data_IF_393841156424
#
_entry.id   IF_393841156424
#
_cell.length_a   1.000
_cell.length_b   1.000
_cell.length_c   1.000
_cell.angle_alpha   90.00
_cell.angle_beta   90.00
_cell.angle_gamma   90.00
#
_symmetry.space_group_name_H-M   'P 1'
#
loop_
_entity.id
_entity.type
_entity.pdbx_description
1 polymer ?
#
# COMPACT_ATOMS: atom_id res chain seq x y z
N UNK A 1 11.06 -16.03 3.12
CA UNK A 1 10.47 -16.35 2.11
C UNK A 1 11.61 -16.60 1.23
N UNK A 2 11.54 -17.35 0.38
CA UNK A 2 12.45 -17.58 -1.29
C UNK A 2 11.91 -16.77 -1.76
N UNK A 3 13.55 -16.67 -2.87
CA UNK A 3 13.52 -15.74 -3.83
C UNK A 3 11.91 -15.68 -5.03
N UNK A 4 11.68 -16.72 -5.28
CA UNK A 4 10.26 -16.82 -6.31
C UNK A 4 9.22 -16.57 -4.97
N UNK A 5 8.79 -16.63 -4.24
CA UNK A 5 7.75 -15.87 -3.71
C UNK A 5 7.77 -14.84 -3.46
N UNK A 6 8.70 -14.19 -2.85
CA UNK A 6 8.89 -12.60 -3.36
C UNK A 6 9.06 -11.79 -4.97
N UNK A 7 9.00 -12.96 -5.68
CA UNK A 7 8.52 -12.61 -7.54
C UNK A 7 7.75 -12.49 -7.60
N UNK A 8 6.62 -13.76 -6.95
CA UNK A 8 5.33 -13.89 -7.53
C UNK A 8 4.23 -13.06 -6.81
N UNK A 9 4.72 -12.54 -5.06
CA UNK A 9 4.43 -11.45 -4.21
C UNK A 9 4.35 -10.34 -4.73
N UNK A 10 5.04 -9.49 -5.46
CA UNK A 10 5.33 -8.63 -6.31
C UNK A 10 4.56 -8.41 -7.17
N UNK A 11 4.43 -9.84 -8.17
CA UNK A 11 3.96 -9.30 -8.88
C UNK A 11 1.95 -8.75 -9.12
N UNK A 12 1.80 -10.42 -7.63
CA UNK A 12 0.37 -10.00 -7.21
C UNK A 12 0.07 -8.36 -7.11
N UNK A 13 0.90 -7.73 -6.56
CA UNK A 13 0.85 -6.58 -6.15
C UNK A 13 0.64 -5.72 -7.00
N UNK A 14 1.66 -5.54 -7.85
CA UNK A 14 1.80 -4.86 -9.31
C UNK A 14 0.08 -5.11 -10.15
N UNK A 15 -0.26 -6.12 -9.90
CA UNK A 15 -1.32 -6.36 -10.35
C UNK A 15 -2.83 -5.85 -9.87
N UNK A 16 -2.92 -5.85 -8.41
CA UNK A 16 -3.73 -5.23 -7.64
C UNK A 16 -3.37 -3.79 -7.96
N UNK A 17 -2.80 -3.00 -7.94
CA UNK A 17 -2.73 -1.66 -7.95
C UNK A 17 -2.56 -1.54 -9.67
N UNK A 18 -2.89 -2.36 -10.98
CA UNK A 18 -3.14 -1.95 -12.03
C UNK A 18 -5.20 -2.64 -12.33
N UNK A 19 -5.30 -3.59 -11.06
CA UNK A 19 -7.14 -3.42 -11.31
C UNK A 19 -7.33 -2.03 -10.20
N UNK A 20 -7.03 -1.40 -9.68
CA UNK A 20 -7.12 -0.17 -8.44
C UNK A 20 -7.40 1.13 -9.56
N UNK A 21 -6.60 1.27 -10.89
CA UNK A 21 -6.09 2.14 -11.61
C UNK A 21 -7.12 1.71 -12.48
N UNK A 22 -7.66 1.19 -12.61
CA UNK A 22 -8.68 1.01 -13.85
C UNK A 22 -10.07 1.50 -13.27
N UNK A 23 -10.15 1.06 -11.74
CA UNK A 23 -11.86 2.19 -11.23
C UNK A 23 -11.05 3.65 -11.00
N UNK A 24 -10.62 4.21 -11.95
CA UNK A 24 -10.54 5.66 -11.65
C UNK A 24 -11.72 5.93 -12.22
N UNK A 25 -12.27 7.15 -11.30
CA UNK A 25 -13.23 8.27 -11.94
C UNK A 25 -12.90 9.72 -13.06
N UNK A 26 -12.22 9.95 -12.00
CA UNK A 26 -12.11 11.20 -12.85
C UNK A 26 -10.12 10.79 -13.28
N UNK A 27 -9.81 11.80 -14.69
CA UNK A 27 -8.28 11.72 -15.35
C UNK A 27 -7.85 12.34 -13.83
N UNK A 28 -6.39 12.00 -13.73
CA UNK A 28 -5.36 13.09 -12.66
C UNK A 28 -4.08 12.89 -13.27
N UNK A 29 -3.54 13.88 -13.07
CA UNK A 29 -2.33 13.98 -13.43
C UNK A 29 -1.24 13.30 -12.08
N UNK A 30 -0.50 12.14 -12.93
CA UNK A 30 0.52 11.43 -12.18
C UNK A 30 -0.27 10.62 -11.25
N UNK A 31 -0.91 10.12 -11.60
CA UNK A 31 -2.26 9.21 -10.92
C UNK A 31 -1.62 7.96 -10.55
N UNK A 32 -0.73 7.04 -11.19
CA UNK A 32 0.03 6.14 -11.43
C UNK A 32 0.93 6.17 -10.01
N UNK A 33 1.46 7.60 -10.18
CA UNK A 33 2.77 7.42 -9.41
C UNK A 33 1.90 7.90 -7.82
N UNK A 34 1.30 8.74 -7.87
CA UNK A 34 0.39 9.10 -6.55
C UNK A 34 -0.04 7.47 -5.88
N UNK A 35 -0.97 6.34 -6.77
CA UNK A 35 -1.30 4.94 -6.44
C UNK A 35 -0.01 4.66 -5.62
N UNK A 36 0.89 4.28 -6.61
CA UNK A 36 2.66 3.86 -5.61
C UNK A 36 2.42 4.82 -4.36
N UNK A 37 2.89 5.85 -4.30
CA UNK A 37 3.00 6.69 -3.22
C UNK A 37 1.97 6.28 -2.05
N UNK A 38 0.77 5.80 -1.97
CA UNK A 38 -0.55 5.69 -1.37
C UNK A 38 0.13 4.07 -0.90
N UNK A 39 -0.04 3.51 -1.61
CA UNK A 39 0.80 2.00 -1.42
C UNK A 39 2.11 1.71 -0.19
N UNK A 40 2.97 2.31 -1.06
CA UNK A 40 3.96 2.82 -0.08
C UNK A 40 3.86 2.87 1.05
N UNK A 41 2.41 4.49 1.33
CA UNK A 41 2.21 4.83 2.66
C UNK A 41 1.73 3.49 3.82
N UNK A 42 0.98 3.46 2.76
CA UNK A 42 0.60 2.30 3.90
C UNK A 42 0.89 1.09 3.88
N UNK A 43 2.34 0.43 3.15
CA UNK A 43 3.12 -0.79 3.54
C UNK A 43 4.37 -0.15 4.73
N UNK A 44 4.60 1.42 4.72
CA UNK A 44 5.45 2.04 5.63
C UNK A 44 5.37 1.74 7.15
N UNK A 45 6.56 0.72 7.54
CA UNK A 45 6.93 0.28 9.07
C UNK A 45 7.55 1.27 9.60
N UNK A 46 7.03 1.82 10.89
CA UNK A 46 7.79 1.74 11.65
C UNK A 46 8.42 0.88 12.78
N UNK A 47 9.62 1.23 13.42
CA UNK A 47 10.83 0.15 14.14
C UNK A 47 10.82 0.89 15.41
N UNK A 48 10.15 0.70 16.72
CA UNK A 48 10.52 0.76 18.09
C UNK A 48 10.76 -0.30 18.72
N UNK A 49 12.11 -0.63 18.92
CA UNK A 49 12.16 -1.94 19.86
C UNK A 49 11.98 -3.33 19.21
N UNK A 50 11.14 -3.43 19.30
CA UNK A 50 10.30 -4.40 18.74
C UNK A 50 9.43 -4.41 18.25
N UNK A 51 8.67 -3.50 18.51
CA UNK A 51 7.34 -3.21 18.08
C UNK A 51 7.03 -2.58 16.43
N UNK A 52 6.51 -3.24 15.68
CA UNK A 52 6.44 -2.78 14.60
C UNK A 52 4.81 -2.14 14.31
N UNK A 53 4.92 -0.86 13.94
CA UNK A 53 4.11 0.49 14.10
C UNK A 53 3.44 0.51 12.24
N UNK A 54 2.53 0.07 11.85
CA UNK A 54 2.15 0.74 10.35
C UNK A 54 1.34 2.27 10.36
N UNK A 55 2.62 3.40 11.39
CA UNK A 55 2.92 4.58 11.39
C UNK A 55 2.74 5.34 9.71
N UNK A 56 3.17 4.69 8.69
CA UNK A 56 2.68 5.50 7.49
C UNK A 56 1.12 5.14 7.26
N UNK A 57 0.41 3.82 7.62
CA UNK A 57 -0.67 4.04 7.29
C UNK A 57 -1.36 5.05 8.09
N UNK A 58 -1.13 5.23 9.38
CA UNK A 58 -1.84 6.22 10.48
C UNK A 58 -1.82 7.46 9.80
N UNK A 59 -0.47 7.67 8.97
CA UNK A 59 -0.34 9.46 8.53
C UNK A 59 -0.98 9.18 7.56
N UNK A 60 -1.08 8.81 6.69
CA UNK A 60 -2.36 8.15 5.69
C UNK A 60 -3.72 9.17 6.15
N UNK A 61 -4.35 8.23 7.38
CA UNK A 61 -5.88 8.38 7.80
C UNK A 61 -5.58 9.51 8.23
N UNK A 62 -4.52 10.48 9.02
CA UNK A 62 -4.81 11.92 9.74
C UNK A 62 -4.49 13.09 8.55
N UNK A 63 -3.20 12.63 7.51
CA UNK A 63 -2.93 13.83 7.18
C UNK A 63 -3.29 14.13 5.47
N UNK A 64 -3.52 12.44 5.17
CA UNK A 64 -3.82 12.49 3.59
C UNK A 64 -5.42 12.55 3.03
N UNK A 65 -5.97 13.43 2.93
CA UNK A 65 -7.22 13.27 2.48
C UNK A 65 -7.50 14.01 1.17
N UNK A 66 -7.25 12.90 0.14
CA UNK A 66 -8.09 13.36 -1.23
C UNK A 66 -9.51 13.38 -1.54
N UNK A 67 -9.05 14.19 -2.28
CA UNK A 67 -10.93 14.60 -2.76
C UNK A 67 -10.84 14.03 -4.48
N UNK A 68 -9.78 14.02 -5.14
CA UNK A 68 -10.05 13.43 -6.36
C UNK A 68 -9.52 12.02 -6.14
N UNK A 69 -10.45 11.01 -7.04
CA UNK A 69 -10.24 9.23 -6.96
C UNK A 69 -9.44 8.97 -5.61
N UNK A 70 -10.87 9.71 -4.67
CA UNK A 70 -10.31 9.16 -3.11
C UNK A 70 -10.46 7.79 -2.97
N UNK A 71 -11.78 6.94 -3.72
CA UNK A 71 -11.95 5.87 -3.65
C UNK A 71 -10.04 4.76 -3.50
N UNK A 72 -10.21 4.65 -4.81
CA UNK A 72 -8.80 4.31 -5.60
C UNK A 72 -7.76 4.68 -4.70
N UNK A 73 -7.26 5.26 -4.25
CA UNK A 73 -6.29 6.01 -3.12
C UNK A 73 -6.58 5.23 -1.84
N UNK A 74 -7.09 5.17 -1.44
CA UNK A 74 -7.43 4.57 -0.19
C UNK A 74 -7.03 3.00 -0.19
N UNK A 75 -8.02 2.72 -1.46
CA UNK A 75 -7.83 1.04 -2.18
C UNK A 75 -5.99 0.97 -2.12
N UNK A 76 -5.37 1.51 -2.41
CA UNK A 76 -4.19 1.73 -2.78
C UNK A 76 -3.13 1.19 -1.38
N UNK A 77 -4.04 2.36 -0.46
CA UNK A 77 -3.06 2.46 0.94
C UNK A 77 -3.50 1.23 1.79
N UNK A 78 -4.59 0.97 1.62
CA UNK A 78 -4.91 -0.57 2.34
C UNK A 78 -4.34 -1.60 1.65
N UNK A 79 -3.98 -1.94 0.34
CA UNK A 79 -2.81 -2.60 -0.29
C UNK A 79 -1.79 -2.78 0.29
N UNK A 80 -1.29 -1.62 0.79
CA UNK A 80 -0.04 -1.27 1.23
C UNK A 80 0.23 -1.79 3.10
N UNK A 81 -1.14 -1.44 3.74
CA UNK A 81 -0.90 -2.51 5.29
C UNK A 81 -1.59 -3.60 4.99
N UNK A 82 -2.12 -4.10 3.78
CA UNK A 82 -2.30 -5.27 4.34
C UNK A 82 -1.18 -6.09 3.49
N UNK A 83 -0.10 -5.35 2.64
CA UNK A 83 1.65 -6.34 2.47
C UNK A 83 2.02 -6.01 4.25
N UNK A 84 2.04 -4.72 4.72
CA UNK A 84 2.26 -4.66 5.85
C UNK A 84 2.21 -5.71 6.97
N UNK A 85 0.97 -5.79 6.83
CA UNK A 85 0.57 -7.32 8.14
C UNK A 85 0.90 -8.55 7.62
N UNK A 86 0.81 -9.08 6.27
CA UNK A 86 1.61 -10.06 5.69
C UNK A 86 3.24 -10.34 5.75
N UNK A 87 3.81 -9.26 5.72
CA UNK A 87 5.07 -9.13 5.91
C UNK A 87 5.10 -9.27 7.53
N UNK A 88 4.10 -8.96 8.44
CA UNK A 88 4.14 -9.12 10.19
C UNK A 88 4.54 -10.64 10.36
N UNK A 89 3.08 -11.25 9.55
CA UNK A 89 2.81 -12.50 10.04
C UNK A 89 3.46 -13.43 9.39
N UNK A 90 4.17 -12.97 8.14
CA UNK A 90 5.41 -14.02 8.05
C UNK A 90 6.63 -13.62 8.51
N UNK A 91 7.14 -12.61 9.25
CA UNK A 91 8.33 -12.90 10.69
C UNK A 91 7.92 -13.10 11.60
N UNK A 92 6.82 -13.28 12.18
CA UNK A 92 6.28 -13.68 13.33
C UNK A 92 6.09 -15.90 13.64
N UNK A 93 6.87 -16.29 12.86
CA UNK A 93 7.11 -17.64 12.55
C UNK A 93 8.19 -17.71 11.92
#
# INVERSE_FOLDING_TARGET
MGFFNTVVFSILIIAALVYIYQQRENEEEYLVLKLIGYYFLGSFRFNINQLYFPLGFIIFLIVFKPNVNRKIKHWAAYLGLAAFLIGLASHAY
#
